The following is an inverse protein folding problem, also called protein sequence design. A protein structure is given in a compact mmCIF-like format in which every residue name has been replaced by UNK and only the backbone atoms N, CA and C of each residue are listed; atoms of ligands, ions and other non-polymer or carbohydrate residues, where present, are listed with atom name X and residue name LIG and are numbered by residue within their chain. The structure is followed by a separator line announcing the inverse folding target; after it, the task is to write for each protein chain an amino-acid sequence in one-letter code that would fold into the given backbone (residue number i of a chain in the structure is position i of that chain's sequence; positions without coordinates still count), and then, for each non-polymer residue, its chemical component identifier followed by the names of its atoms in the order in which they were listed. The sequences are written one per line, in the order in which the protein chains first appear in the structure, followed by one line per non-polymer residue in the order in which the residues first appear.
data_IF_502827298783
#
_entry.id   IF_502827298783
#
_cell.length_a   1.000
_cell.length_b   1.000
_cell.length_c   1.000
_cell.angle_alpha   90.00
_cell.angle_beta   90.00
_cell.angle_gamma   90.00
#
_symmetry.space_group_name_H-M   'P 1'
#
loop_
_entity.id
_entity.type
_entity.pdbx_description
1 polymer ?
#
# COMPACT_ATOMS: atom_id res chain seq x y z
N UNK A 1 -14.13 -2.42 9.45
CA UNK A 1 -12.77 -2.70 10.74
C UNK A 1 -11.94 -1.43 10.86
N UNK A 2 -11.36 -0.98 11.70
CA UNK A 2 -10.60 0.06 11.75
C UNK A 2 -8.95 -0.55 11.85
N UNK A 3 -8.58 -0.15 10.92
CA UNK A 3 -7.24 -0.27 10.91
C UNK A 3 -6.24 -0.26 11.67
N UNK A 4 -6.27 0.01 13.39
CA UNK A 4 -5.53 -0.06 14.44
C UNK A 4 -4.10 -0.13 13.97
N UNK A 5 -3.64 -1.01 13.21
CA UNK A 5 -1.83 -0.72 13.16
C UNK A 5 -1.88 0.42 12.78
N UNK A 6 -2.21 0.40 11.15
CA UNK A 6 -1.97 1.99 10.51
C UNK A 6 -1.73 3.60 11.03
N UNK A 7 -2.59 3.39 12.91
CA UNK A 7 -3.20 4.48 13.66
C UNK A 7 -1.49 4.37 14.26
N UNK A 8 -1.67 3.29 14.53
CA UNK A 8 -0.04 2.83 15.49
C UNK A 8 1.30 3.71 15.35
N UNK A 9 0.70 2.80 13.41
CA UNK A 9 2.39 3.43 12.39
C UNK A 9 2.63 4.85 12.68
N UNK A 10 1.77 5.34 12.36
CA UNK A 10 1.31 6.92 12.33
C UNK A 10 2.00 7.81 13.43
N UNK A 11 1.12 7.23 14.59
CA UNK A 11 1.52 7.94 16.19
C UNK A 11 3.36 7.60 16.51
N UNK A 12 3.43 6.13 16.24
CA UNK A 12 4.93 6.18 16.78
C UNK A 12 5.91 7.04 15.47
N UNK A 13 5.43 7.82 14.78
CA UNK A 13 6.04 8.43 13.74
C UNK A 13 5.75 10.27 14.31
N UNK A 14 4.95 10.07 15.61
CA UNK A 14 4.37 11.44 15.69
C UNK A 14 3.93 12.37 14.87
N UNK A 15 3.11 11.57 13.42
CA UNK A 15 2.63 12.23 12.53
C UNK A 15 0.73 12.76 13.51
N UNK A 16 0.21 13.95 12.46
CA UNK A 16 -0.70 14.04 12.23
C UNK A 16 -1.13 13.64 10.93
N UNK A 17 -2.76 12.84 11.18
CA UNK A 17 -3.14 12.72 9.65
C UNK A 17 -3.19 13.59 8.28
N UNK A 18 -2.97 14.91 8.98
CA UNK A 18 -3.32 16.19 7.56
C UNK A 18 -1.23 15.92 6.73
N UNK A 19 -0.67 15.43 8.07
CA UNK A 19 0.66 15.70 7.46
C UNK A 19 1.19 14.44 6.68
N UNK A 20 0.60 13.36 6.78
CA UNK A 20 0.82 12.05 5.89
C UNK A 20 0.19 12.13 5.13
N UNK A 21 -0.87 12.74 5.23
CA UNK A 21 -2.14 12.66 3.88
C UNK A 21 -1.37 13.90 2.75
N UNK A 22 -0.59 14.96 3.36
CA UNK A 22 0.22 15.44 2.83
C UNK A 22 1.48 15.22 1.44
N UNK A 23 1.91 14.57 2.91
CA UNK A 23 3.70 13.93 2.40
C UNK A 23 3.09 12.23 1.02
N UNK A 24 1.76 11.92 1.15
CA UNK A 24 0.87 11.05 -0.05
C UNK A 24 0.47 11.63 -0.79
N UNK A 25 0.50 12.87 -1.02
CA UNK A 25 -0.28 13.71 -2.15
C UNK A 25 -1.90 13.05 -1.92
N UNK A 26 -2.75 13.17 -0.70
CA UNK A 26 -4.03 12.53 -0.91
C UNK A 26 -5.16 13.79 0.05
N UNK A 27 -6.08 13.54 0.00
CA UNK A 27 -7.00 14.78 1.26
C UNK A 27 -6.74 13.87 2.66
N UNK A 28 -6.48 14.91 3.75
CA UNK A 28 -6.76 13.91 5.16
C UNK A 28 -8.14 13.75 5.65
N UNK A 29 -9.13 13.55 4.73
CA UNK A 29 -10.27 13.06 4.76
C UNK A 29 -9.79 11.62 4.22
N UNK A 30 -9.58 11.58 3.33
CA UNK A 30 -9.28 10.30 2.24
C UNK A 30 -8.18 9.36 3.37
N UNK A 31 -7.74 9.63 3.82
CA UNK A 31 -6.69 8.84 4.84
C UNK A 31 -7.01 8.67 6.15
N UNK A 32 -7.90 9.50 6.93
CA UNK A 32 -8.71 9.28 7.64
C UNK A 32 -9.85 8.44 7.54
N UNK A 33 -10.61 8.27 6.42
CA UNK A 33 -10.88 6.64 6.14
C UNK A 33 -10.41 5.62 5.71
N UNK A 34 -9.47 5.67 5.17
CA UNK A 34 -8.52 4.83 5.25
C UNK A 34 -7.70 3.63 6.56
N UNK A 35 -7.63 5.00 7.47
CA UNK A 35 -7.42 4.22 8.63
C UNK A 35 -8.71 3.86 9.50
N UNK A 36 -10.16 4.13 9.51
CA UNK A 36 -11.08 4.02 9.98
C UNK A 36 -11.59 2.30 9.01
N UNK A 37 -10.99 2.35 7.92
CA UNK A 37 -11.57 1.02 7.51
C UNK A 37 -12.64 1.04 6.84
N UNK A 38 -13.08 2.80 6.32
CA UNK A 38 -14.23 2.78 5.57
C UNK A 38 -14.01 2.61 3.79
N UNK A 39 -13.00 3.08 3.52
CA UNK A 39 -12.34 3.06 2.03
C UNK A 39 -11.28 2.02 1.87
N UNK A 40 -11.15 1.59 1.01
CA UNK A 40 -9.86 0.78 0.53
C UNK A 40 -8.90 1.53 -0.59
N UNK A 41 -7.65 2.02 -0.25
CA UNK A 41 -6.56 2.81 -0.86
C UNK A 41 -6.65 1.63 -1.87
N UNK A 42 -6.63 2.51 -3.24
CA UNK A 42 -5.86 2.30 -4.83
C UNK A 42 -5.11 1.41 -4.41
N UNK A 43 -4.06 0.28 -5.16
CA UNK A 43 -3.37 -0.13 -5.37
C UNK A 43 -1.92 1.04 -4.98
N UNK A 44 -2.02 1.84 -5.99
CA UNK A 44 -0.59 2.75 -6.06
C UNK A 44 -0.83 3.70 -4.70
N UNK A 45 -1.64 3.94 -3.84
CA UNK A 45 -1.94 5.08 -2.71
C UNK A 45 -1.63 3.45 -1.23
N UNK A 46 -1.97 2.27 -1.79
CA UNK A 46 -1.87 1.64 -0.46
C UNK A 46 0.03 1.09 -0.52
N UNK A 47 0.65 1.53 -1.69
CA UNK A 47 1.71 0.98 -2.22
C UNK A 47 2.72 2.13 -1.13
N UNK A 48 2.40 3.28 -1.51
CA UNK A 48 2.91 4.64 -1.11
C UNK A 48 2.93 4.51 0.18
N UNK A 49 2.35 4.28 1.11
CA UNK A 49 1.61 4.13 2.58
C UNK A 49 2.46 3.00 3.14
N UNK A 50 2.27 1.91 2.59
CA UNK A 50 3.50 0.86 2.96
C UNK A 50 5.22 1.26 3.16
N UNK A 51 5.59 1.91 1.98
CA UNK A 51 7.09 2.27 1.31
C UNK A 51 7.13 3.02 2.31
N UNK A 52 6.09 4.39 2.94
CA UNK A 52 6.17 5.64 3.66
C UNK A 52 6.72 4.68 4.98
N UNK A 53 6.25 3.17 5.57
CA UNK A 53 5.85 3.09 7.10
C UNK A 53 6.88 1.56 6.74
N UNK A 54 7.62 1.26 5.67
CA UNK A 54 8.17 0.28 5.44
C UNK A 54 7.53 -1.09 6.10
N UNK A 55 6.57 -1.04 5.64
CA UNK A 55 5.61 -2.50 5.81
C UNK A 55 5.30 -2.93 4.41
N UNK A 56 4.40 -4.48 4.65
CA UNK A 56 4.10 -4.97 3.12
C UNK A 56 2.44 -4.54 3.05
N UNK A 57 2.69 -3.86 1.58
CA UNK A 57 1.37 -3.77 1.23
C UNK A 57 0.39 -4.64 1.12
N UNK A 58 0.57 -6.29 1.21
CA UNK A 58 -0.39 -6.82 1.51
C UNK A 58 -1.58 -6.70 2.97
N UNK A 59 -0.73 -6.25 4.12
CA UNK A 59 -1.89 -6.02 4.96
C UNK A 59 -2.88 -4.77 4.54
N UNK A 60 -2.86 -4.29 3.75
CA UNK A 60 -4.16 -3.35 3.32
C UNK A 60 -5.26 -4.60 2.59
N UNK A 61 -4.65 -5.55 1.79
CA UNK A 61 -5.23 -6.48 0.77
C UNK A 61 -5.84 -7.80 1.34
N UNK A 62 -5.25 -8.10 2.52
CA UNK A 62 -5.24 -9.81 2.99
C UNK A 62 -6.51 -9.65 4.27
N UNK A 63 -7.00 -10.62 3.55
CA UNK A 63 -8.79 -10.77 4.20
C UNK A 63 -8.71 -12.87 4.13
N UNK A 64 -8.46 -13.27 5.36
CA UNK A 64 -8.27 -14.34 5.75
C UNK A 64 -9.58 -15.28 5.00
N UNK A 65 -10.43 -14.94 4.80
CA UNK A 65 -12.20 -15.25 4.35
C UNK A 65 -11.90 -15.55 3.09
N UNK A 66 -10.95 -14.93 2.32
CA UNK A 66 -10.98 -15.41 0.81
C UNK A 66 -9.84 -16.60 0.37
N UNK A 67 -9.94 -17.78 0.82
CA UNK A 67 -9.07 -18.55 0.47
C UNK A 67 -9.63 -19.30 -0.96
N UNK A 68 -9.41 -18.88 -1.87
CA UNK A 68 -9.37 -19.29 -3.18
C UNK A 68 -8.24 -20.61 -2.96
N UNK A 69 -8.72 -21.76 -3.11
CA UNK A 69 -7.97 -23.19 -3.16
C UNK A 69 -7.32 -22.72 -4.63
N UNK A 70 -5.97 -22.08 -4.75
CA UNK A 70 -4.94 -22.16 -5.83
C UNK A 70 -4.52 -23.84 -5.28
N UNK A 71 -5.27 -25.00 -5.96
CA UNK A 71 -4.81 -26.33 -6.15
C UNK A 71 -4.00 -26.03 -7.37
N UNK A 72 -2.29 -26.44 -7.23
CA UNK A 72 -1.73 -26.57 -8.20
C UNK A 72 -0.33 -25.80 -8.07
N UNK A 73 0.30 -25.72 -7.82
CA UNK A 73 2.03 -25.31 -8.16
C UNK A 73 2.10 -24.37 -9.58
N UNK A 74 2.87 -23.28 -8.50
CA UNK A 74 4.22 -22.46 -9.86
C UNK A 74 4.96 -22.16 -8.96
N UNK A 75 6.31 -22.67 -8.86
CA UNK A 75 7.43 -22.34 -8.50
C UNK A 75 8.01 -21.26 -8.76
N UNK A 76 8.95 -20.77 -8.31
CA UNK A 76 9.77 -19.66 -8.37
C UNK A 76 10.09 -19.34 -10.28
N UNK A 77 9.88 -18.18 -10.91
CA UNK A 77 10.35 -17.27 -11.63
C UNK A 77 10.63 -16.04 -11.45
N UNK A 78 11.94 -15.67 -10.94
CA UNK A 78 12.95 -14.72 -11.49
C UNK A 78 12.77 -14.43 -12.73
N UNK A 79 12.51 -12.87 -13.48
CA UNK A 79 13.19 -12.44 -14.39
C UNK A 79 12.05 -11.52 -15.81
N UNK A 80 11.40 -11.01 -14.72
CA UNK A 80 11.71 -9.67 -16.28
C UNK A 80 12.15 -8.50 -16.01
N UNK A 81 13.28 -8.08 -16.02
CA UNK A 81 14.05 -7.22 -16.81
C UNK A 81 13.25 -6.01 -17.81
N UNK A 82 13.22 -4.96 -16.90
CA UNK A 82 12.75 -3.39 -17.73
C UNK A 82 14.08 -2.96 -18.57
N UNK A 83 14.22 -3.58 -19.00
CA UNK A 83 15.26 -2.96 -19.82
C UNK A 83 14.59 -2.56 -21.21
N UNK A 84 14.90 -1.03 -21.15
CA UNK A 84 14.86 -0.03 -21.94
C UNK A 84 13.70 0.30 -23.12
N UNK A 85 13.21 1.53 -22.60
CA UNK A 85 12.78 2.79 -23.30
C UNK A 85 14.02 3.66 -23.49
N UNK A 86 14.81 3.53 -24.91
CA UNK A 86 16.15 4.18 -25.62
C UNK A 86 15.65 5.64 -25.43
N UNK A 87 16.81 6.44 -24.47
CA UNK A 87 17.02 7.85 -25.92
C UNK A 87 17.38 7.64 -26.84
N UNK A 88 17.20 8.16 -28.03
CA UNK A 88 17.86 8.97 -29.16
C UNK A 88 17.59 10.11 -29.48
N UNK A 89 18.18 11.32 -29.51
CA UNK A 89 18.15 12.05 -30.01
C UNK A 89 17.89 12.49 -31.74
N UNK A 90 17.40 12.56 -32.23
CA UNK A 90 17.72 13.32 -34.02
C UNK A 90 16.67 14.47 -33.53
#
# INVERSE_FOLDING_TARGET
MKREWLIKLRENKGLKQFEIANKLDISSNYYCEIEKGKKNPRWNIAMRIAEFFGVSVDNFFYNPTRVTRVDGETEAKENESFTNITTSNE
#
